data_IF_185605348137
#
_entry.id   IF_185605348137
#
_cell.length_a   1.000
_cell.length_b   1.000
_cell.length_c   1.000
_cell.angle_alpha   90.00
_cell.angle_beta   90.00
_cell.angle_gamma   90.00
#
_symmetry.space_group_name_H-M   'P 1'
#
loop_
_entity.id
_entity.type
_entity.pdbx_description
1 polymer ?
#
# COMPACT_ATOMS: atom_id res chain seq x y z
N UNK A 1 -3.45 7.84 -13.80
CA UNK A 1 -2.45 7.72 -13.42
C UNK A 1 -2.44 6.31 -12.06
N UNK A 2 -1.77 5.30 -12.53
CA UNK A 2 -1.56 4.46 -11.30
C UNK A 2 0.09 4.47 -10.48
N UNK A 3 0.58 5.56 -10.58
CA UNK A 3 1.49 6.68 -9.61
C UNK A 3 0.85 6.29 -8.23
N UNK A 4 1.68 6.27 -7.28
CA UNK A 4 1.69 6.13 -5.87
C UNK A 4 2.60 6.04 -5.02
N UNK A 5 2.90 6.07 -3.57
CA UNK A 5 4.21 6.12 -2.57
C UNK A 5 3.78 7.83 -2.60
N UNK A 6 5.31 7.84 -1.37
CA UNK A 6 5.08 9.20 -0.46
C UNK A 6 5.52 9.92 -1.46
N UNK A 7 5.22 11.56 -0.81
CA UNK A 7 5.61 13.06 -1.74
C UNK A 7 7.02 13.16 -1.50
N UNK A 8 7.53 13.93 -2.16
CA UNK A 8 9.03 14.17 -1.93
C UNK A 8 9.41 14.42 -0.45
N UNK A 9 8.95 14.55 0.47
CA UNK A 9 9.47 15.20 1.90
C UNK A 9 8.35 14.34 2.56
N UNK A 10 8.04 13.30 3.16
CA UNK A 10 6.97 12.58 4.15
C UNK A 10 7.61 12.67 5.49
N UNK A 11 6.56 12.63 6.69
CA UNK A 11 6.77 12.88 7.45
C UNK A 11 7.28 11.51 8.61
N UNK A 12 6.72 10.49 8.12
CA UNK A 12 7.61 8.67 8.01
C UNK A 12 8.06 8.28 6.65
N UNK A 13 8.89 8.16 6.71
CA UNK A 13 9.39 7.66 5.17
C UNK A 13 9.84 6.21 5.24
N UNK A 14 9.24 5.97 4.29
CA UNK A 14 8.48 4.39 4.42
C UNK A 14 9.31 3.77 3.36
N UNK A 15 10.69 2.58 2.87
CA UNK A 15 11.55 1.91 1.75
C UNK A 15 11.56 0.84 2.32
N UNK A 16 11.82 -0.06 0.87
CA UNK A 16 11.34 -1.23 0.74
C UNK A 16 13.36 -1.74 1.20
N UNK A 17 13.98 -0.42 1.39
CA UNK A 17 16.15 -1.14 1.14
C UNK A 17 16.12 -1.35 2.78
N UNK A 18 16.73 -2.21 3.08
CA UNK A 18 17.03 -2.66 4.59
C UNK A 18 18.21 -1.72 5.27
N UNK A 19 18.51 -0.80 4.53
CA UNK A 19 19.12 -0.06 4.82
C UNK A 19 19.15 2.06 4.15
N UNK A 20 19.38 2.43 5.39
CA UNK A 20 19.06 4.01 4.08
C UNK A 20 20.66 5.01 4.31
N UNK A 21 20.67 4.95 3.09
CA UNK A 21 22.86 5.80 2.95
C UNK A 21 22.39 7.50 3.28
N UNK A 22 23.10 7.89 4.33
CA UNK A 22 23.08 9.03 5.09
C UNK A 22 22.54 8.98 6.26
N UNK A 23 22.03 8.35 6.93
CA UNK A 23 21.08 8.00 7.51
C UNK A 23 21.84 6.96 8.85
N UNK A 24 21.13 6.61 10.12
CA UNK A 24 21.44 5.75 10.96
C UNK A 24 20.32 5.43 11.93
N UNK A 25 20.06 4.20 11.66
CA UNK A 25 18.88 3.25 12.84
C UNK A 25 19.63 4.37 14.21
N UNK A 26 18.55 5.01 15.06
CA UNK A 26 19.13 5.06 16.77
C UNK A 26 18.44 4.34 17.09
N UNK A 27 17.43 3.92 17.31
CA UNK A 27 16.53 3.11 18.30
C UNK A 27 15.42 2.11 17.11
N UNK A 28 15.08 1.05 17.79
CA UNK A 28 14.13 0.17 16.91
C UNK A 28 12.81 0.18 17.99
N UNK A 29 12.15 0.29 17.45
CA UNK A 29 10.16 0.41 17.91
C UNK A 29 9.14 -0.80 17.95
N UNK A 30 10.23 -1.70 16.77
CA UNK A 30 9.13 -2.96 16.21
C UNK A 30 9.09 -2.93 15.09
N UNK A 31 7.52 -3.98 14.94
CA UNK A 31 7.08 -4.19 13.67
C UNK A 31 5.79 -3.17 13.61
N UNK A 32 5.26 -2.70 12.87
CA UNK A 32 4.12 -2.15 12.24
C UNK A 32 3.78 -2.69 11.19
N UNK A 33 1.92 -2.51 11.00
CA UNK A 33 1.77 -3.21 9.05
C UNK A 33 0.33 -1.60 8.78
N UNK A 34 0.31 -2.58 8.19
CA UNK A 34 -1.01 -0.97 7.39
C UNK A 34 -2.16 -2.40 6.94
N UNK A 35 -3.26 -2.68 7.23
CA UNK A 35 -4.26 -3.43 6.67
C UNK A 35 -5.55 -2.78 6.37
N UNK A 36 -5.77 -3.73 4.75
CA UNK A 36 -7.38 -3.33 4.46
C UNK A 36 -8.20 -4.20 3.82
N UNK A 37 -9.45 -4.14 4.54
CA UNK A 37 -10.43 -5.57 3.18
C UNK A 37 -11.42 -4.18 2.78
N UNK A 38 -11.68 -4.47 1.11
CA UNK A 38 -12.50 -4.39 0.35
C UNK A 38 -13.45 -5.43 -0.32
N UNK A 39 -15.01 -5.68 0.42
CA UNK A 39 -15.69 -6.59 -0.67
C UNK A 39 -15.47 -6.47 -1.73
N UNK A 40 -15.14 -7.45 -2.49
CA UNK A 40 -15.80 -7.50 -4.30
C UNK A 40 -17.33 -7.52 -3.97
N UNK A 41 -17.69 -6.00 -4.14
CA UNK A 41 -18.89 -5.82 -4.82
C UNK A 41 -19.08 -6.52 -6.64
N UNK A 42 -19.86 -7.28 -6.33
CA UNK A 42 -20.34 -8.11 -7.67
C UNK A 42 -20.79 -7.31 -8.70
N UNK A 43 -20.97 -6.02 -8.69
CA UNK A 43 -21.21 -5.44 -9.50
C UNK A 43 -20.24 -4.73 -10.63
N UNK A 44 -19.05 -5.00 -10.17
CA UNK A 44 -17.66 -4.76 -10.99
C UNK A 44 -17.24 -5.67 -12.27
N UNK A 45 -18.24 -7.23 -11.75
CA UNK A 45 -17.77 -8.62 -12.44
C UNK A 45 -18.38 -8.44 -13.57
N UNK A 46 -19.65 -7.78 -13.83
CA UNK A 46 -20.46 -8.22 -15.04
C UNK A 46 -20.25 -7.50 -16.46
N UNK A 47 -19.08 -6.29 -15.81
CA UNK A 47 -18.59 -5.55 -16.91
C UNK A 47 -16.90 -6.34 -17.18
N UNK A 48 -16.54 -6.25 -16.61
CA UNK A 48 -14.92 -6.70 -16.46
C UNK A 48 -15.17 -8.52 -17.09
N UNK A 49 -15.78 -9.26 -17.01
CA UNK A 49 -16.04 -10.10 -17.51
C UNK A 49 -15.85 -10.27 -19.18
N UNK A 50 -16.70 -9.27 -19.59
CA UNK A 50 -17.31 -8.91 -20.94
C UNK A 50 -15.70 -8.25 -21.69
N UNK A 51 -15.10 -7.38 -21.01
CA UNK A 51 -13.63 -6.42 -21.58
C UNK A 51 -12.23 -7.94 -21.60
N UNK A 52 -12.41 -8.62 -20.13
CA UNK A 52 -11.49 -9.45 -20.08
C UNK A 52 -11.34 -10.56 -21.53
N UNK A 53 -12.48 -10.83 -22.09
CA UNK A 53 -12.51 -11.74 -23.49
C UNK A 53 -12.18 -10.74 -24.73
N UNK A 54 -12.14 -9.65 -24.84
CA UNK A 54 -11.27 -8.79 -25.99
C UNK A 54 -10.07 -8.12 -25.81
N UNK A 55 -9.35 -8.80 -24.81
CA UNK A 55 -7.98 -8.47 -24.13
C UNK A 55 -8.66 -6.69 -23.65
N UNK A 56 -7.80 -6.35 -22.38
CA UNK A 56 -7.35 -4.88 -22.37
C UNK A 56 -7.14 -4.74 -20.60
N UNK A 57 -6.61 -3.55 -19.96
CA UNK A 57 -6.78 -3.40 -18.74
C UNK A 57 -8.05 -3.34 -18.38
N UNK A 58 -8.54 -3.85 -17.17
CA UNK A 58 -9.49 -3.68 -16.57
C UNK A 58 -9.58 -2.24 -15.19
N UNK A 59 -9.52 -0.82 -16.28
CA UNK A 59 -8.98 0.35 -15.54
C UNK A 59 -9.89 0.73 -14.29
N UNK A 60 -10.92 0.15 -14.15
CA UNK A 60 -11.74 0.09 -12.68
C UNK A 60 -11.16 -0.50 -11.80
N UNK A 61 -11.02 -1.40 -12.26
CA UNK A 61 -10.15 -2.52 -10.97
C UNK A 61 -8.70 -1.97 -10.57
N UNK A 62 -8.14 -1.46 -11.89
CA UNK A 62 -6.59 -1.16 -11.30
C UNK A 62 -7.14 0.07 -10.62
N UNK A 63 -7.82 1.00 -10.05
CA UNK A 63 -7.66 2.26 -9.93
C UNK A 63 -8.39 1.69 -8.65
N UNK A 64 -9.35 0.73 -8.05
CA UNK A 64 -9.78 0.29 -6.95
C UNK A 64 -8.46 -0.12 -5.74
N UNK A 65 -7.85 -1.15 -6.71
CA UNK A 65 -6.45 -2.49 -6.42
C UNK A 65 -5.67 -0.60 -5.73
N UNK A 66 -5.46 0.54 -6.50
CA UNK A 66 -4.70 1.64 -6.48
C UNK A 66 -5.13 2.43 -4.87
N UNK A 67 -6.63 2.27 -4.34
CA UNK A 67 -7.15 3.11 -4.04
C UNK A 67 -7.30 2.17 -2.70
N UNK A 68 -7.00 0.76 -2.26
CA UNK A 68 -7.37 0.13 -1.55
C UNK A 68 -5.24 -0.37 -0.69
N UNK A 69 -4.40 -0.14 -1.68
CA UNK A 69 -2.69 -0.07 -1.38
C UNK A 69 -2.91 1.27 -0.77
N UNK A 70 -2.98 2.61 -1.16
CA UNK A 70 -2.57 3.80 -0.97
C UNK A 70 -3.53 3.86 0.81
N UNK A 71 -4.57 3.59 1.40
CA UNK A 71 -5.38 3.09 2.44
C UNK A 71 -4.71 2.64 3.24
N UNK A 72 -3.81 1.01 2.87
CA UNK A 72 -3.13 0.09 3.75
C UNK A 72 -1.88 1.24 4.02
N UNK A 73 -1.21 1.89 3.28
CA UNK A 73 0.23 2.82 3.06
C UNK A 73 -0.72 3.80 4.32
N UNK A 74 -1.40 4.58 4.43
CA UNK A 74 -1.88 5.55 5.10
C UNK A 74 -2.04 4.83 6.45
N UNK A 75 -2.46 3.80 6.88
CA UNK A 75 -2.93 2.85 8.12
C UNK A 75 -1.59 2.85 8.95
N UNK A 76 -0.49 1.95 7.66
CA UNK A 76 0.98 1.89 8.29
C UNK A 76 2.08 2.95 9.09
N UNK A 77 1.92 4.17 8.08
CA UNK A 77 2.24 5.69 8.37
C UNK A 77 1.89 5.57 9.76
N UNK A 78 0.64 6.05 9.95
CA UNK A 78 -0.40 6.32 11.22
C UNK A 78 -0.01 5.00 12.44
N UNK A 79 0.34 3.76 12.31
CA UNK A 79 0.88 3.53 13.07
C UNK A 79 2.48 3.17 13.38
N UNK A 80 3.31 3.85 12.43
CA UNK A 80 4.74 4.20 12.78
C UNK A 80 5.09 5.32 13.49
N UNK A 81 3.92 6.22 13.13
CA UNK A 81 3.82 7.96 14.21
C UNK A 81 3.32 7.65 14.93
N UNK A 82 2.17 6.96 15.41
CA UNK A 82 1.56 6.54 16.77
C UNK A 82 2.80 6.10 17.63
N UNK A 83 3.53 5.38 17.49
CA UNK A 83 4.73 4.60 17.86
C UNK A 83 6.01 5.61 18.00
N UNK A 84 5.54 6.70 17.29
CA UNK A 84 7.07 7.62 17.66
C UNK A 84 8.09 7.17 16.30
N UNK A 85 7.92 6.26 15.52
CA UNK A 85 9.09 5.99 14.74
C UNK A 85 8.51 7.47 13.08
N UNK A 86 10.06 7.76 12.76
CA UNK A 86 10.07 8.32 11.53
C UNK A 86 10.19 7.79 10.35
N UNK A 87 10.91 6.58 10.57
CA UNK A 87 10.65 5.88 9.34
C UNK A 87 10.16 4.37 9.64
N UNK A 88 10.47 3.45 8.53
CA UNK A 88 9.90 2.17 8.55
C UNK A 88 10.64 1.59 7.02
N UNK A 89 11.87 0.71 7.33
CA UNK A 89 12.72 0.22 6.93
C UNK A 89 12.28 -1.14 6.06
N UNK A 90 12.42 -2.03 5.02
CA UNK A 90 12.55 -2.89 4.73
C UNK A 90 11.06 -3.55 4.36
N UNK A 91 10.29 -2.11 4.22
CA UNK A 91 8.70 -2.81 3.94
C UNK A 91 8.18 -3.58 2.81
N UNK A 92 7.54 -4.78 2.95
CA UNK A 92 6.58 -5.30 2.11
C UNK A 92 5.30 -5.21 2.28
N UNK A 93 4.96 -5.11 1.10
CA UNK A 93 3.37 -5.37 1.04
C UNK A 93 2.58 -7.12 0.37
N UNK A 94 1.94 -7.50 1.15
CA UNK A 94 1.34 -8.52 0.61
C UNK A 94 -0.18 -8.19 0.15
N UNK A 95 -0.53 -8.91 -0.99
CA UNK A 95 -2.04 -9.25 -1.15
C UNK A 95 -2.74 -10.54 -0.61
N UNK A 96 -4.05 -10.89 0.14
CA UNK A 96 -4.06 -12.16 0.69
C UNK A 96 -5.91 -12.19 0.07
N UNK A 97 -6.16 -13.34 -0.37
CA UNK A 97 -7.56 -13.48 -0.70
C UNK A 97 -8.36 -14.18 0.83
N UNK A 98 -8.79 -13.31 1.53
CA UNK A 98 -9.41 -13.74 2.60
C UNK A 98 -10.69 -14.72 2.02
N UNK A 99 -10.88 -16.16 2.64
CA UNK A 99 -11.40 -17.41 2.53
C UNK A 99 -12.67 -17.21 2.84
#
# INVERSE_FOLDING_TARGET
EYGGGQGPQPDVLVVTTNDLPGHRVQEVIGEVFGLTVRSRHLGSQIGAGLKSLVGGELRGLTKTLVETRNQAMERLVEQARARGANAVLSFRFDVTEAA
#
